data_IF_220776638744
#
_entry.id   IF_220776638744
#
_cell.length_a   1.000
_cell.length_b   1.000
_cell.length_c   1.000
_cell.angle_alpha   90.00
_cell.angle_beta   90.00
_cell.angle_gamma   90.00
#
_symmetry.space_group_name_H-M   'P 1'
#
loop_
_entity.id
_entity.type
_entity.pdbx_description
1 polymer ?
#
# COMPACT_ATOMS: atom_id res chain seq x y z
N UNK A 1 13.81 -5.10 -9.70
CA UNK A 1 14.34 -4.31 -8.13
C UNK A 1 13.26 -4.06 -7.70
N UNK A 2 13.80 -3.74 -6.04
CA UNK A 2 12.73 -3.57 -4.98
C UNK A 2 12.71 -1.68 -5.81
N UNK A 3 10.97 -0.97 -4.80
CA UNK A 3 11.04 0.51 -5.37
C UNK A 3 12.22 1.60 -4.41
N UNK A 4 12.90 0.77 -3.70
CA UNK A 4 13.80 2.00 -3.01
C UNK A 4 13.09 2.88 -1.81
N UNK A 5 12.37 2.42 -1.38
CA UNK A 5 11.51 3.59 -0.67
C UNK A 5 12.39 4.06 0.86
N UNK A 6 12.65 2.98 0.96
CA UNK A 6 14.05 3.13 2.72
C UNK A 6 15.36 3.22 2.01
N UNK A 7 15.90 3.25 1.02
CA UNK A 7 17.14 3.35 0.53
C UNK A 7 17.31 2.71 -1.12
N UNK A 8 18.42 2.21 -1.35
CA UNK A 8 18.95 2.05 -2.70
C UNK A 8 18.30 0.54 -3.12
N UNK A 9 17.62 0.87 -4.52
CA UNK A 9 16.90 0.18 -4.97
C UNK A 9 17.96 -1.52 -5.09
N UNK A 10 17.19 -2.37 -4.50
CA UNK A 10 17.77 -3.81 -4.69
C UNK A 10 17.46 -4.74 -5.81
N UNK A 11 18.32 -5.41 -6.44
CA UNK A 11 18.27 -6.39 -7.34
C UNK A 11 17.52 -7.45 -6.82
N UNK A 12 16.43 -7.87 -6.66
CA UNK A 12 16.09 -9.41 -6.42
C UNK A 12 16.24 -10.58 -7.28
N UNK A 13 16.85 -11.47 -6.94
CA UNK A 13 17.03 -12.67 -7.66
C UNK A 13 15.62 -13.72 -7.46
N UNK A 14 14.90 -13.35 -8.90
CA UNK A 14 13.32 -14.23 -8.17
C UNK A 14 13.83 -15.41 -9.58
N UNK A 15 13.86 -17.10 -8.96
CA UNK A 15 13.60 -18.00 -10.02
C UNK A 15 12.28 -17.74 -10.87
N UNK A 16 12.56 -18.59 -11.84
CA UNK A 16 11.48 -18.79 -12.63
C UNK A 16 10.44 -19.32 -11.93
N UNK A 17 10.12 -20.02 -11.29
CA UNK A 17 9.01 -20.80 -10.60
C UNK A 17 8.47 -19.30 -9.93
N UNK A 18 9.29 -18.90 -8.68
CA UNK A 18 8.24 -17.45 -8.16
C UNK A 18 7.33 -16.45 -9.23
N UNK A 19 8.84 -16.51 -10.32
CA UNK A 19 7.56 -15.37 -11.91
C UNK A 19 6.33 -15.84 -11.89
N UNK A 20 6.27 -17.43 -11.91
CA UNK A 20 5.25 -17.96 -12.32
C UNK A 20 4.17 -17.58 -11.41
N UNK A 21 4.59 -18.28 -10.27
CA UNK A 21 3.65 -18.16 -9.14
C UNK A 21 2.61 -17.00 -9.19
N UNK A 22 3.38 -16.10 -9.08
CA UNK A 22 2.75 -14.76 -9.15
C UNK A 22 1.74 -14.74 -10.28
N UNK A 23 2.08 -15.03 -11.35
CA UNK A 23 1.08 -15.21 -12.22
C UNK A 23 -0.19 -16.02 -12.26
N UNK A 24 0.19 -17.38 -11.97
CA UNK A 24 -0.52 -18.55 -11.81
C UNK A 24 -1.15 -18.09 -10.85
N UNK A 25 -1.10 -17.30 -9.82
CA UNK A 25 -2.16 -17.27 -8.78
C UNK A 25 -2.98 -15.91 -8.97
N UNK A 26 -2.58 -14.82 -9.34
CA UNK A 26 -3.32 -14.20 -10.20
C UNK A 26 -4.72 -14.43 -11.42
N UNK A 27 -4.28 -15.30 -11.96
CA UNK A 27 -5.17 -16.06 -12.76
C UNK A 27 -6.02 -16.31 -11.93
N UNK A 28 -6.04 -17.23 -10.98
CA UNK A 28 -6.59 -18.16 -10.00
C UNK A 28 -7.59 -16.84 -9.38
N UNK A 29 -7.12 -15.95 -8.58
CA UNK A 29 -7.52 -14.94 -8.21
C UNK A 29 -8.61 -14.06 -8.58
N UNK A 30 -8.24 -13.77 -10.03
CA UNK A 30 -9.05 -12.97 -11.16
C UNK A 30 -10.08 -13.87 -11.66
N UNK A 31 -9.77 -14.89 -11.29
CA UNK A 31 -10.74 -16.12 -12.53
C UNK A 31 -10.79 -15.23 -14.04
N UNK A 32 -9.34 -15.43 -14.58
CA UNK A 32 -9.22 -15.10 -15.77
C UNK A 32 -8.65 -16.20 -16.66
N UNK A 33 -9.41 -15.87 -17.81
CA UNK A 33 -9.84 -16.65 -18.96
C UNK A 33 -9.64 -16.44 -20.10
N UNK A 34 -9.55 -16.76 -21.45
CA UNK A 34 -9.25 -16.87 -22.99
C UNK A 34 -9.93 -15.27 -23.37
N UNK A 35 -11.43 -15.17 -22.90
CA UNK A 35 -12.59 -14.71 -23.16
C UNK A 35 -12.38 -13.49 -22.31
N UNK A 36 -11.21 -13.21 -21.54
CA UNK A 36 -11.37 -11.49 -21.05
C UNK A 36 -10.29 -10.76 -21.59
N UNK A 37 -10.48 -9.35 -21.42
CA UNK A 37 -9.68 -8.90 -21.48
C UNK A 37 -8.65 -8.09 -20.26
N UNK A 38 -7.54 -8.32 -20.12
CA UNK A 38 -7.06 -7.79 -19.04
C UNK A 38 -6.37 -6.33 -19.26
N UNK A 39 -6.85 -4.70 -19.06
CA UNK A 39 -6.19 -3.94 -19.00
C UNK A 39 -5.38 -3.42 -18.01
N UNK A 40 -3.99 -2.57 -18.41
CA UNK A 40 -3.08 -2.07 -16.97
C UNK A 40 -2.75 -0.87 -17.40
N UNK A 41 -2.64 0.39 -16.64
CA UNK A 41 -1.44 1.07 -16.88
C UNK A 41 0.11 1.37 -15.97
N UNK A 42 -0.26 0.83 -15.30
CA UNK A 42 1.71 0.54 -15.20
C UNK A 42 2.66 0.17 -16.06
N UNK A 43 3.89 0.70 -15.64
CA UNK A 43 4.87 0.14 -16.03
C UNK A 43 5.55 -0.85 -15.95
N UNK A 44 5.70 -1.68 -17.31
CA UNK A 44 6.36 -3.46 -17.24
C UNK A 44 7.31 -3.49 -16.76
N UNK A 45 8.20 -2.60 -16.55
CA UNK A 45 9.28 -3.18 -15.42
C UNK A 45 8.62 -3.02 -13.79
N UNK A 46 7.48 -3.15 -13.64
CA UNK A 46 7.14 -2.77 -11.98
C UNK A 46 6.14 -4.09 -11.83
N UNK A 47 6.37 -5.20 -10.98
CA UNK A 47 5.92 -6.18 -10.85
C UNK A 47 4.33 -6.28 -11.00
N UNK A 48 3.69 -5.55 -10.35
CA UNK A 48 1.99 -5.02 -10.73
C UNK A 48 1.81 -5.31 -12.44
N UNK A 49 2.21 -4.56 -13.20
CA UNK A 49 2.15 -4.96 -14.51
C UNK A 49 2.95 -5.99 -15.00
N UNK A 50 3.81 -6.66 -14.86
CA UNK A 50 4.17 -7.85 -15.23
C UNK A 50 4.05 -8.48 -14.94
N UNK A 51 4.02 -8.79 -13.51
CA UNK A 51 3.59 -9.98 -13.09
C UNK A 51 2.15 -10.48 -12.42
N UNK A 52 1.29 -9.49 -12.49
CA UNK A 52 0.02 -9.38 -12.39
C UNK A 52 -0.99 -8.97 -12.85
N UNK A 53 -0.33 -8.63 -14.61
CA UNK A 53 -1.13 -8.45 -15.25
C UNK A 53 -0.84 -8.81 -16.86
N UNK A 54 0.46 -8.27 -17.32
CA UNK A 54 0.60 -9.18 -18.50
C UNK A 54 1.06 -10.87 -18.15
N UNK A 55 2.08 -11.31 -17.64
CA UNK A 55 2.35 -12.80 -17.51
C UNK A 55 0.97 -13.83 -17.03
N UNK A 56 -0.12 -13.31 -16.33
CA UNK A 56 -1.36 -13.66 -16.23
C UNK A 56 -2.62 -13.66 -17.48
N UNK A 57 -2.06 -12.69 -18.24
CA UNK A 57 -2.67 -12.79 -19.52
C UNK A 57 -2.30 -13.70 -20.36
N UNK A 58 -0.93 -13.79 -20.50
CA UNK A 58 -0.12 -15.10 -21.33
C UNK A 58 -0.75 -16.68 -20.82
N UNK A 59 -0.51 -16.58 -19.72
CA UNK A 59 -1.09 -17.86 -19.20
C UNK A 59 -2.56 -18.31 -19.30
N UNK A 60 -3.35 -17.50 -19.02
CA UNK A 60 -4.72 -17.67 -19.46
C UNK A 60 -5.01 -17.84 -21.22
N UNK A 61 -3.79 -17.02 -22.05
CA UNK A 61 -4.80 -16.97 -23.38
C UNK A 61 -5.63 -15.68 -23.63
N UNK A 62 -5.76 -14.53 -22.65
CA UNK A 62 -6.48 -13.70 -22.39
C UNK A 62 -5.88 -12.87 -23.26
N UNK A 63 -6.65 -11.38 -23.79
CA UNK A 63 -6.13 -10.18 -23.81
C UNK A 63 -5.52 -9.62 -23.44
N UNK A 64 -4.56 -9.15 -23.49
CA UNK A 64 -3.88 -8.31 -22.66
C UNK A 64 -4.00 -6.62 -23.02
N UNK A 65 -4.33 -5.46 -22.79
CA UNK A 65 -4.32 -4.03 -23.40
C UNK A 65 -3.39 -3.47 -22.28
N UNK A 66 -2.14 -2.60 -22.88
CA UNK A 66 -1.19 -1.58 -21.83
C UNK A 66 -1.48 -0.32 -22.17
N UNK A 67 -2.01 0.26 -21.15
CA UNK A 67 -2.21 1.80 -21.77
C UNK A 67 -1.23 2.68 -21.62
N UNK A 68 -0.69 3.71 -21.62
CA UNK A 68 1.06 4.35 -22.19
C UNK A 68 0.93 5.01 -20.76
N UNK A 69 -0.17 5.76 -20.01
CA UNK A 69 -0.26 6.42 -18.53
C UNK A 69 -2.12 5.84 -18.25
N UNK A 70 -1.43 6.19 -16.82
CA UNK A 70 -2.48 6.33 -15.74
C UNK A 70 -3.45 7.52 -16.05
N UNK A 71 -5.02 7.62 -16.01
CA UNK A 71 -5.17 9.01 -16.61
C UNK A 71 -7.12 8.76 -15.67
N UNK A 72 -7.24 9.24 -14.44
CA UNK A 72 -8.54 9.07 -13.61
C UNK A 72 -9.46 9.69 -14.86
N UNK A 73 -9.60 10.54 -15.29
CA UNK A 73 -10.77 11.44 -16.13
C UNK A 73 -10.71 10.30 -17.38
N UNK A 74 -9.80 9.77 -18.09
CA UNK A 74 -10.11 8.89 -19.07
C UNK A 74 -10.08 7.32 -18.47
N UNK A 75 -10.21 7.25 -17.79
CA UNK A 75 -9.89 5.36 -17.09
C UNK A 75 -11.23 4.59 -17.10
N UNK A 76 -12.73 5.45 -17.48
CA UNK A 76 -13.88 4.79 -17.92
C UNK A 76 -13.77 4.48 -19.01
N UNK A 77 -13.59 5.85 -20.21
CA UNK A 77 -13.19 5.62 -21.17
C UNK A 77 -12.03 4.54 -22.14
N UNK A 78 -11.39 4.30 -21.11
CA UNK A 78 -10.54 3.53 -21.49
C UNK A 78 -10.61 1.89 -21.28
N UNK A 79 -11.60 2.09 -19.99
CA UNK A 79 -12.42 0.19 -19.77
C UNK A 79 -13.15 0.04 -21.18
N UNK A 80 -14.20 1.09 -21.07
CA UNK A 80 -15.31 0.34 -22.41
C UNK A 80 -14.17 0.21 -23.70
N UNK A 81 -13.42 1.35 -24.37
CA UNK A 81 -12.67 1.36 -25.69
C UNK A 81 -12.01 -0.22 -25.72
N UNK A 82 -11.26 -0.98 -24.52
CA UNK A 82 -10.47 -2.02 -24.86
C UNK A 82 -11.64 -3.36 -24.42
N UNK A 83 -13.23 -2.83 -24.07
CA UNK A 83 -13.71 -3.95 -23.47
C UNK A 83 -12.95 -4.90 -22.39
N UNK A 84 -12.45 -4.27 -21.72
CA UNK A 84 -11.52 -4.13 -20.41
C UNK A 84 -12.62 -5.10 -19.43
N UNK A 85 -12.25 -6.49 -18.76
CA UNK A 85 -13.21 -7.21 -18.15
C UNK A 85 -12.35 -7.04 -16.62
N UNK A 86 -10.94 -7.66 -16.88
CA UNK A 86 -10.55 -7.00 -15.64
C UNK A 86 -8.80 -6.13 -15.66
N UNK A 87 -8.87 -5.76 -14.59
CA UNK A 87 -8.06 -4.34 -14.25
C UNK A 87 -7.69 -4.07 -13.04
N UNK A 88 -6.36 -3.53 -13.34
CA UNK A 88 -5.75 -3.15 -11.70
C UNK A 88 -5.22 -2.09 -11.37
N UNK A 89 -5.51 -1.86 -9.88
CA UNK A 89 -4.85 -0.26 -9.22
C UNK A 89 -3.68 -0.64 -8.56
N UNK A 90 -2.64 0.42 -8.24
CA UNK A 90 -2.13 0.39 -7.49
C UNK A 90 -2.46 1.79 -6.41
N UNK A 91 -2.29 1.40 -4.99
CA UNK A 91 -2.22 3.09 -4.38
C UNK A 91 -3.48 3.46 -4.34
N UNK A 92 -2.97 4.84 -4.46
CA UNK A 92 -4.56 6.00 -5.10
C UNK A 92 -4.99 5.73 -6.18
N UNK A 93 -4.95 5.28 -6.82
CA UNK A 93 -5.38 5.38 -7.93
C UNK A 93 -6.85 5.15 -8.00
N UNK A 94 -7.07 4.39 -7.29
CA UNK A 94 -8.90 4.02 -6.74
C UNK A 94 -9.18 5.50 -6.61
N UNK A 95 -8.87 6.02 -5.62
CA UNK A 95 -9.27 7.15 -4.57
C UNK A 95 -9.37 8.54 -6.03
N UNK A 96 -8.55 8.52 -6.83
CA UNK A 96 -8.71 9.77 -8.10
C UNK A 96 -9.50 9.22 -9.01
N UNK A 97 -9.84 7.76 -8.97
CA UNK A 97 -10.77 7.85 -10.26
C UNK A 97 -12.73 7.72 -9.32
N UNK A 98 -12.40 7.56 -8.16
CA UNK A 98 -13.40 7.78 -7.09
C UNK A 98 -13.77 9.65 -7.24
N UNK A 99 -12.73 9.85 -7.20
CA UNK A 99 -13.15 11.32 -7.09
C UNK A 99 -14.20 12.43 -8.33
N UNK A 100 -13.45 11.41 -9.60
CA UNK A 100 -13.84 11.89 -11.20
C UNK A 100 -15.29 12.37 -10.93
N UNK A 101 -16.10 13.28 -11.58
CA UNK A 101 -17.92 13.40 -11.64
C UNK A 101 -18.55 12.17 -12.15
N UNK A 102 -19.62 11.82 -11.35
CA UNK A 102 -20.61 10.75 -11.31
C UNK A 102 -21.05 10.89 -12.63
N UNK A 103 -21.33 9.92 -13.70
CA UNK A 103 -21.97 9.63 -14.75
C UNK A 103 -22.79 8.86 -14.71
N UNK A 104 -24.01 9.11 -15.24
CA UNK A 104 -25.37 7.64 -14.71
C UNK A 104 -24.53 6.92 -16.02
N UNK A 105 -23.73 6.68 -16.90
CA UNK A 105 -23.27 5.21 -17.63
C UNK A 105 -22.11 4.82 -17.35
N UNK A 106 -21.80 5.48 -15.57
CA UNK A 106 -20.49 4.48 -15.31
C UNK A 106 -20.23 3.20 -15.21
N UNK A 107 -21.57 2.95 -15.04
CA UNK A 107 -21.68 1.24 -15.14
C UNK A 107 -22.01 0.43 -16.41
N UNK A 108 -21.98 1.44 -17.27
CA UNK A 108 -22.15 0.92 -18.89
C UNK A 108 -20.86 0.69 -19.77
N UNK A 109 -20.17 -0.69 -18.98
CA UNK A 109 -18.78 -1.49 -19.19
C UNK A 109 -18.85 -2.78 -19.19
N UNK A 110 -17.55 -3.32 -19.31
CA UNK A 110 -17.56 -4.92 -19.51
C UNK A 110 -16.90 -5.33 -18.25
N UNK A 111 -16.50 -4.57 -17.03
CA UNK A 111 -16.11 -4.79 -16.10
C UNK A 111 -16.33 -5.70 -15.39
N UNK A 112 -15.33 -6.47 -14.87
CA UNK A 112 -16.08 -8.08 -13.27
C UNK A 112 -15.36 -7.78 -12.45
N UNK A 113 -13.86 -7.88 -12.58
CA UNK A 113 -13.12 -7.41 -11.31
C UNK A 113 -12.22 -6.96 -11.46
N UNK A 114 -11.93 -6.47 -10.57
CA UNK A 114 -10.43 -5.13 -10.24
C UNK A 114 -9.69 -6.03 -8.95
N UNK A 115 -8.42 -6.24 -9.16
CA UNK A 115 -7.19 -6.01 -8.89
C UNK A 115 -6.55 -5.24 -8.07
N UNK A 116 -6.37 -5.00 -6.81
CA UNK A 116 -6.36 -3.73 -6.05
C UNK A 116 -5.31 -3.99 -4.98
N UNK A 117 -4.76 -3.18 -4.85
CA UNK A 117 -2.77 -3.46 -3.82
C UNK A 117 -2.86 -2.26 -2.88
N UNK A 118 -3.29 -1.33 -2.00
CA UNK A 118 -4.34 -1.42 -1.54
C UNK A 118 -5.60 -1.60 -1.90
N UNK A 119 -6.55 -1.32 -1.57
CA UNK A 119 -8.20 -1.14 -1.78
C UNK A 119 -8.70 0.05 -1.01
N UNK A 120 -9.30 1.29 -1.22
CA UNK A 120 -10.25 2.23 -0.84
C UNK A 120 -11.08 1.42 0.08
N UNK A 121 -11.05 1.28 1.17
CA UNK A 121 -12.27 -0.24 1.86
C UNK A 121 -13.59 0.99 1.85
N UNK A 122 -13.42 1.66 2.63
CA UNK A 122 -14.29 2.79 3.09
C UNK A 122 -15.32 3.31 1.75
N UNK A 123 -15.06 2.98 0.35
CA UNK A 123 -15.68 3.54 -0.72
C UNK A 123 -15.84 2.08 -1.61
N UNK A 124 -15.54 0.89 -0.97
CA UNK A 124 -15.17 -0.13 -1.95
C UNK A 124 -16.75 -0.68 -2.04
N UNK A 125 -17.74 -0.61 -1.22
CA UNK A 125 -19.18 -1.26 -2.03
C UNK A 125 -20.10 -0.15 -2.76
N UNK A 126 -19.61 1.28 -2.55
CA UNK A 126 -20.14 2.40 -3.55
C UNK A 126 -19.33 2.02 -5.19
N UNK A 127 -18.08 1.80 -4.73
CA UNK A 127 -17.35 2.20 -5.96
C UNK A 127 -17.39 0.96 -6.95
N UNK A 128 -18.40 -0.41 -6.61
CA UNK A 128 -19.14 -1.79 -6.89
C UNK A 128 -19.60 -1.23 -8.20
N UNK A 129 -20.91 -0.77 -7.13
CA UNK A 129 -22.24 0.13 -7.45
C UNK A 129 -22.01 1.13 -8.79
N UNK A 130 -21.10 2.18 -8.50
CA UNK A 130 -21.04 2.38 -9.42
C UNK A 130 -20.64 2.36 -10.77
N UNK A 131 -19.61 1.50 -10.68
CA UNK A 131 -19.00 0.89 -12.15
C UNK A 131 -19.70 -0.43 -12.34
N UNK A 132 -20.49 -0.92 -11.76
CA UNK A 132 -21.09 -2.42 -11.70
C UNK A 132 -19.95 -3.59 -11.64
N UNK A 133 -18.91 -3.50 -10.81
CA UNK A 133 -17.91 -4.41 -10.57
C UNK A 133 -18.47 -5.42 -9.73
N UNK A 134 -18.16 -6.88 -10.09
CA UNK A 134 -18.21 -8.31 -9.64
C UNK A 134 -17.48 -8.18 -8.19
N UNK A 135 -16.44 -8.05 -8.56
CA UNK A 135 -15.40 -8.20 -7.63
C UNK A 135 -13.96 -7.83 -7.43
N UNK A 136 -13.49 -7.44 -6.03
CA UNK A 136 -11.92 -6.93 -5.80
C UNK A 136 -11.34 -8.02 -5.32
N UNK A 137 -10.27 -8.47 -5.69
CA UNK A 137 -9.08 -9.01 -5.34
C UNK A 137 -8.09 -8.48 -4.64
N UNK A 138 -7.47 -8.40 -3.50
CA UNK A 138 -7.18 -8.23 -3.13
C UNK A 138 -5.84 -8.96 -2.26
N UNK A 139 -3.98 -8.19 -2.48
CA UNK A 139 -3.03 -9.00 -2.27
C UNK A 139 -2.00 -8.15 -1.46
N UNK A 140 -1.41 -8.51 -0.35
CA UNK A 140 -0.43 -7.90 0.05
C UNK A 140 0.67 -8.94 -0.41
N UNK A 141 2.06 -8.09 -0.76
CA UNK A 141 3.29 -8.85 -1.08
C UNK A 141 4.04 -8.18 -1.16
N UNK A 142 5.26 -8.40 -1.55
CA UNK A 142 6.54 -8.06 -2.04
C UNK A 142 7.37 -8.95 -3.28
N UNK A 143 8.11 -8.24 -3.83
CA UNK A 143 8.69 -8.38 -5.03
C UNK A 143 9.66 -9.89 -4.43
N UNK A 144 9.67 -10.01 -3.04
CA UNK A 144 10.52 -10.93 -2.71
C UNK A 144 10.01 -12.27 -2.19
N UNK A 145 8.77 -11.92 -1.74
CA UNK A 145 8.07 -13.02 -1.11
C UNK A 145 6.92 -13.37 -1.90
N UNK A 146 6.40 -12.53 -3.41
CA UNK A 146 5.37 -12.77 -3.85
C UNK A 146 4.11 -12.48 -3.41
N UNK A 147 2.79 -13.57 -2.88
CA UNK A 147 1.44 -13.02 -2.70
C UNK A 147 1.44 -13.78 -1.67
N UNK A 148 2.10 -13.39 0.05
CA UNK A 148 1.52 -14.84 1.33
C UNK A 148 -0.25 -14.45 1.76
N UNK A 149 -0.64 -13.26 1.33
CA UNK A 149 -1.71 -13.00 1.96
C UNK A 149 -2.61 -12.30 0.86
N UNK A 150 -3.92 -12.99 0.46
CA UNK A 150 -4.76 -11.99 -0.29
C UNK A 150 -6.37 -12.57 0.14
N UNK A 151 -7.25 -12.08 -0.73
CA UNK A 151 -8.49 -11.84 -0.63
C UNK A 151 -9.09 -12.91 -1.74
N UNK A 152 -9.48 -13.91 -1.91
CA UNK A 152 -9.98 -15.00 -2.77
C UNK A 152 -11.56 -13.73 -3.04
N UNK A 153 -11.47 -14.36 -4.72
CA UNK A 153 -12.42 -14.02 -5.47
C UNK A 153 -13.64 -14.08 -5.21
N UNK A 154 -14.68 -13.05 -5.09
CA UNK A 154 -15.88 -13.11 -4.27
C UNK A 154 -16.64 -13.01 -3.10
N UNK A 155 -15.39 -12.93 -2.32
CA UNK A 155 -15.37 -13.26 -0.55
C UNK A 155 -15.35 -11.66 0.19
N UNK A 156 -16.48 -11.49 0.86
CA UNK A 156 -16.21 -10.63 1.56
C UNK A 156 -15.16 -10.50 2.30
N UNK A 157 -14.74 -9.19 2.91
CA UNK A 157 -13.82 -8.88 3.58
C UNK A 157 -13.94 -8.04 4.45
N UNK A 158 -13.50 -7.89 5.77
CA UNK A 158 -13.63 -6.74 6.73
C UNK A 158 -13.07 -5.63 6.57
N UNK A 159 -13.06 -4.62 6.78
CA UNK A 159 -12.92 -3.17 6.22
C UNK A 159 -11.45 -3.00 6.73
N UNK A 160 -10.16 -2.96 5.57
CA UNK A 160 -9.14 -2.45 6.19
C UNK A 160 -8.21 -4.24 6.41
N UNK A 161 -8.97 -5.38 5.75
CA UNK A 161 -8.05 -6.50 5.94
C UNK A 161 -7.54 -6.48 4.65
N UNK A 162 -6.09 -6.81 4.22
CA UNK A 162 -5.34 -6.79 3.88
C UNK A 162 -5.31 -8.66 2.96
N UNK A 163 -5.85 -9.30 3.48
CA UNK A 163 -6.53 -10.84 3.15
C UNK A 163 -6.10 -11.89 4.40
N UNK A 164 -6.01 -12.96 3.63
CA UNK A 164 -5.96 -14.10 4.62
C UNK A 164 -4.60 -14.56 3.99
N UNK A 165 -3.88 -15.75 5.38
CA UNK A 165 -3.05 -16.33 4.78
C UNK A 165 -3.00 -17.37 3.07
N UNK A 166 -2.59 -16.95 2.19
CA UNK A 166 -2.27 -18.06 1.04
C UNK A 166 -1.22 -19.47 1.85
N UNK A 167 -1.98 -20.01 2.27
CA UNK A 167 -1.42 -21.15 3.26
C UNK A 167 -1.25 -22.38 2.27
N UNK A 168 -1.49 -22.59 0.98
CA UNK A 168 -1.11 -23.41 0.32
C UNK A 168 0.07 -23.07 -0.96
N UNK A 169 0.56 -22.44 -0.22
CA UNK A 169 2.36 -21.77 -0.82
C UNK A 169 3.22 -21.44 0.23
N UNK A 170 2.32 -20.58 1.17
CA UNK A 170 3.21 -19.81 2.19
C UNK A 170 3.47 -20.12 3.43
N UNK A 171 3.97 -20.15 4.48
CA UNK A 171 3.81 -20.53 6.15
C UNK A 171 3.88 -18.80 6.08
N UNK A 172 3.93 -18.15 7.00
CA UNK A 172 3.61 -17.13 7.99
C UNK A 172 3.47 -16.55 9.35
N UNK A 173 4.09 -15.46 9.94
CA UNK A 173 4.16 -15.56 11.33
C UNK A 173 4.00 -14.11 11.61
N UNK A 174 3.70 -13.09 12.44
CA UNK A 174 4.06 -11.88 12.98
C UNK A 174 4.61 -12.53 14.68
N UNK A 175 6.12 -11.66 14.57
CA UNK A 175 6.64 -11.73 15.35
C UNK A 175 7.16 -10.30 16.09
N UNK A 176 7.65 -10.47 16.84
CA UNK A 176 8.83 -9.50 18.30
C UNK A 176 10.00 -9.26 16.48
N UNK A 177 9.86 -8.21 16.08
CA UNK A 177 10.99 -7.87 15.24
C UNK A 177 12.74 -7.73 16.51
N UNK A 178 12.90 -7.93 17.41
CA UNK A 178 13.70 -8.29 18.02
C UNK A 178 14.54 -9.50 19.11
N UNK A 179 12.97 -9.88 18.97
CA UNK A 179 13.38 -11.60 20.01
C UNK A 179 12.76 -12.73 18.64
N UNK A 180 12.16 -12.45 17.75
CA UNK A 180 11.58 -13.32 16.59
C UNK A 180 10.38 -14.41 17.23
N UNK A 181 10.08 -13.72 18.49
CA UNK A 181 9.47 -14.65 19.02
C UNK A 181 7.57 -13.91 18.55
N UNK A 182 6.86 -14.89 18.12
CA UNK A 182 5.80 -15.23 18.09
C UNK A 182 4.52 -14.11 18.65
N UNK A 183 4.30 -12.58 18.48
CA UNK A 183 3.07 -11.97 19.19
C UNK A 183 1.44 -12.56 19.03
N UNK A 184 0.91 -12.22 20.35
CA UNK A 184 -0.48 -12.62 20.11
C UNK A 184 -1.32 -12.02 19.27
N UNK A 185 -2.17 -12.78 18.96
CA UNK A 185 -3.31 -12.24 17.99
C UNK A 185 -3.92 -10.70 18.59
N UNK A 186 -4.23 -9.94 17.51
CA UNK A 186 -4.45 -8.91 17.69
C UNK A 186 -2.88 -7.70 18.36
N UNK A 187 -2.01 -8.57 18.39
CA UNK A 187 -1.15 -7.63 18.20
C UNK A 187 0.01 -6.92 17.29
N UNK A 188 0.25 -6.04 17.31
CA UNK A 188 1.41 -5.92 15.89
C UNK A 188 2.52 -6.43 16.24
N UNK A 189 3.00 -7.24 15.20
CA UNK A 189 4.57 -7.75 14.41
C UNK A 189 5.29 -7.41 13.55
N UNK A 190 6.24 -7.87 13.30
CA UNK A 190 6.75 -7.67 12.26
C UNK A 190 6.06 -9.27 11.07
N UNK A 191 5.68 -9.20 10.16
CA UNK A 191 5.59 -10.30 8.92
C UNK A 191 6.93 -11.14 8.48
N UNK A 192 7.08 -12.36 9.07
CA UNK A 192 7.94 -13.04 8.57
C UNK A 192 7.17 -14.22 7.29
N UNK A 193 7.98 -14.16 6.56
CA UNK A 193 7.07 -14.97 5.30
C UNK A 193 8.38 -16.23 5.21
N UNK A 194 8.27 -17.68 4.91
CA UNK A 194 8.49 -18.56 3.98
C UNK A 194 7.97 -19.12 2.92
N UNK A 195 8.27 -19.92 1.90
CA UNK A 195 7.60 -20.38 1.16
C UNK A 195 7.39 -21.77 1.29
N UNK A 196 6.37 -23.05 1.10
CA UNK A 196 6.28 -23.98 1.26
C UNK A 196 7.30 -24.81 0.14
N UNK A 197 7.36 -23.95 -1.01
CA UNK A 197 7.72 -24.95 -1.63
C UNK A 197 9.39 -24.18 -2.20
N UNK A 198 10.13 -25.07 -2.80
CA UNK A 198 11.05 -24.94 -3.66
C UNK A 198 10.80 -23.70 -4.82
N UNK A 199 11.75 -22.53 -4.94
CA UNK A 199 12.11 -22.07 -5.92
C UNK A 199 10.69 -20.99 -5.94
N UNK A 200 9.25 -20.82 -5.39
CA UNK A 200 8.89 -20.02 -5.05
C UNK A 200 8.81 -18.60 -4.36
N UNK A 201 10.10 -18.05 -3.52
CA UNK A 201 10.25 -17.24 -3.33
C UNK A 201 12.00 -16.60 -3.91
N UNK A 202 12.37 -15.50 -3.58
CA UNK A 202 13.46 -15.28 -4.17
C UNK A 202 14.07 -15.90 -3.46
N UNK A 203 16.02 -15.69 -3.98
CA UNK A 203 17.25 -16.13 -3.72
C UNK A 203 18.05 -15.25 -3.19
N UNK A 204 17.94 -13.95 -2.74
CA UNK A 204 18.34 -12.75 -1.97
C UNK A 204 18.30 -11.81 -3.10
N UNK A 205 19.09 -10.90 -3.00
CA UNK A 205 19.20 -10.00 -3.31
C UNK A 205 21.08 -9.68 -4.47
N UNK A 206 20.91 -9.44 -5.17
CA UNK A 206 22.02 -9.59 -6.45
C UNK A 206 23.26 -8.85 -5.76
N UNK A 207 24.46 -9.27 -5.72
CA UNK A 207 25.43 -8.75 -5.16
C UNK A 207 25.38 -7.93 -4.08
N UNK A 208 24.56 -8.72 -2.70
CA UNK A 208 24.68 -7.83 -1.70
C UNK A 208 24.27 -9.21 -0.72
N UNK A 209 24.67 -10.12 -0.31
CA UNK A 209 24.78 -11.07 0.46
C UNK A 209 24.80 -10.40 2.16
N UNK A 210 25.51 -9.36 2.35
CA UNK A 210 24.80 -9.18 3.62
C UNK A 210 23.54 -8.59 4.15
N UNK A 211 23.09 -7.66 3.11
CA UNK A 211 21.72 -7.53 2.99
C UNK A 211 20.48 -8.73 2.65
N UNK A 212 21.09 -9.97 1.91
CA UNK A 212 20.32 -10.88 1.96
C UNK A 212 20.73 -11.76 3.28
N UNK A 213 21.51 -11.66 4.13
CA UNK A 213 21.57 -12.48 5.43
C UNK A 213 21.15 -11.34 6.13
N UNK A 214 20.74 -10.33 6.59
CA UNK A 214 19.82 -9.42 7.41
C UNK A 214 18.38 -9.96 6.94
N UNK A 215 18.09 -10.11 5.84
CA UNK A 215 16.86 -10.12 5.43
C UNK A 215 16.17 -11.71 5.80
N UNK A 216 16.92 -12.79 5.56
CA UNK A 216 16.69 -14.09 5.66
C UNK A 216 17.25 -14.60 6.74
N UNK A 217 17.32 -14.00 8.40
CA UNK A 217 17.36 -14.19 9.78
C UNK A 217 16.56 -15.70 10.09
N UNK A 218 17.36 -16.78 10.75
CA UNK A 218 16.28 -17.19 11.33
C UNK A 218 15.98 -18.42 10.17
N UNK A 219 16.38 -18.54 9.08
CA UNK A 219 15.50 -19.24 7.59
C UNK A 219 14.21 -18.20 7.44
N UNK A 220 13.86 -17.13 8.10
CA UNK A 220 12.48 -16.46 7.12
C UNK A 220 12.74 -15.23 6.86
N UNK A 221 11.65 -14.97 6.01
CA UNK A 221 12.20 -13.48 5.33
C UNK A 221 11.59 -12.45 6.33
N UNK A 222 11.99 -11.63 6.40
CA UNK A 222 11.75 -10.35 7.25
C UNK A 222 10.95 -9.20 6.27
N UNK A 223 10.10 -9.08 6.38
CA UNK A 223 9.95 -8.36 5.29
C UNK A 223 9.70 -6.98 5.57
N UNK A 224 9.71 -6.25 7.03
CA UNK A 224 9.90 -4.89 7.64
C UNK A 224 8.71 -4.46 7.67
N UNK A 225 7.94 -5.37 7.36
CA UNK A 225 6.21 -4.75 7.53
C UNK A 225 5.39 -5.41 8.67
N UNK A 226 5.24 -3.73 9.73
CA UNK A 226 4.28 -4.59 10.84
C UNK A 226 2.83 -4.84 10.22
N UNK A 227 1.81 -6.18 10.50
CA UNK A 227 0.74 -6.72 10.51
C UNK A 227 0.14 -6.71 12.07
N UNK A 228 -1.27 -6.98 12.33
CA UNK A 228 -1.72 -7.57 12.79
C UNK A 228 -2.91 -8.67 12.43
N UNK A 229 -3.43 -9.42 13.28
CA UNK A 229 -3.84 -10.50 12.63
C UNK A 229 -5.37 -10.80 13.77
N UNK A 230 -6.56 -10.90 13.64
CA UNK A 230 -7.76 -10.75 14.10
C UNK A 230 -7.66 -12.64 14.04
N UNK A 231 -8.76 -12.55 15.00
CA UNK A 231 -8.70 -14.20 15.60
C UNK A 231 -10.05 -15.08 14.85
N UNK A 232 -10.23 -14.18 13.34
CA UNK A 232 -10.81 -15.28 12.07
C UNK A 232 -9.78 -15.51 11.30
N UNK A 233 -8.57 -14.63 11.51
CA UNK A 233 -7.34 -14.80 10.99
C UNK A 233 -6.99 -14.13 9.37
N UNK A 234 -8.05 -12.94 9.06
CA UNK A 234 -7.88 -11.50 8.55
C UNK A 234 -6.61 -10.76 9.35
N UNK A 235 -5.55 -10.68 8.33
CA UNK A 235 -4.55 -9.93 8.44
C UNK A 235 -4.72 -8.58 8.31
N UNK A 236 -4.39 -6.98 8.64
CA UNK A 236 -4.66 -5.99 8.75
C UNK A 236 -3.16 -4.95 8.46
N UNK A 237 -2.89 -4.59 7.44
CA UNK A 237 -1.39 -3.90 7.40
C UNK A 237 -1.58 -2.75 8.49
N UNK A 238 -0.73 -2.76 9.23
CA UNK A 238 -0.39 -1.39 9.92
C UNK A 238 0.49 -0.36 9.63
N UNK A 239 1.99 -0.79 9.29
CA UNK A 239 2.70 0.51 8.92
C UNK A 239 4.21 -0.59 8.70
N UNK A 240 5.22 0.42 7.96
CA UNK A 240 6.38 -0.47 7.63
C UNK A 240 6.94 0.10 9.38
N UNK A 241 7.83 -1.19 9.73
CA UNK A 241 8.55 -1.08 11.15
C UNK A 241 9.27 0.42 11.09
N UNK A 242 10.32 0.62 9.92
CA UNK A 242 10.96 1.78 10.07
C UNK A 242 10.31 2.96 9.80
N UNK A 243 8.71 3.00 9.19
CA UNK A 243 8.09 4.35 9.15
C UNK A 243 7.25 4.83 10.17
N UNK A 244 6.80 3.87 11.24
CA UNK A 244 6.07 3.65 12.25
C UNK A 244 7.21 4.88 13.03
N UNK A 245 5.80 6.15 13.84
CA UNK A 245 6.47 6.99 14.74
C UNK A 245 6.49 6.45 16.01
N UNK A 246 7.15 7.17 16.51
CA UNK A 246 7.23 6.51 18.42
C UNK A 246 7.10 7.88 18.74
N UNK A 247 5.85 8.29 19.20
CA UNK A 247 5.43 9.54 19.87
C UNK A 247 4.99 9.44 21.56
N UNK A 248 6.22 9.83 22.78
CA UNK A 248 5.16 9.73 24.44
C UNK A 248 4.87 8.44 24.55
N UNK A 249 5.64 7.44 23.95
CA UNK A 249 5.16 5.53 24.47
C UNK A 249 4.59 5.56 23.59
N UNK A 250 3.55 5.92 22.48
CA UNK A 250 2.43 5.25 21.29
C UNK A 250 3.36 5.36 20.42
N UNK A 251 2.98 4.18 19.72
CA UNK A 251 3.85 3.87 18.15
C UNK A 251 2.36 4.39 17.28
N UNK A 252 2.85 5.30 16.55
CA UNK A 252 2.01 5.71 15.83
C UNK A 252 2.04 5.30 13.96
N UNK A 253 1.10 4.65 13.29
CA UNK A 253 1.59 4.43 12.11
C UNK A 253 1.35 5.48 11.03
N UNK A 254 2.62 6.14 10.62
CA UNK A 254 2.31 7.19 9.19
C UNK A 254 1.52 6.74 8.18
N UNK A 255 1.01 5.48 7.86
CA UNK A 255 -0.49 4.83 7.10
C UNK A 255 -1.47 5.54 7.76
N UNK A 256 -2.00 5.35 8.83
CA UNK A 256 -3.12 5.72 9.18
C UNK A 256 -3.01 7.02 9.53
N UNK A 257 -2.54 7.96 9.74
CA UNK A 257 -2.38 9.16 9.75
C UNK A 257 -2.40 9.67 8.28
N UNK A 258 -1.62 9.83 7.22
CA UNK A 258 -2.08 9.55 6.04
C UNK A 258 -3.33 9.19 5.46
N UNK A 259 -4.05 8.49 5.89
CA UNK A 259 -5.30 7.62 5.27
C UNK A 259 -6.27 8.52 5.95
N UNK A 260 -6.14 8.75 7.13
CA UNK A 260 -7.42 9.94 7.64
C UNK A 260 -6.98 11.32 7.33
N UNK A 261 -6.03 11.56 6.46
CA UNK A 261 -5.79 13.21 6.21
C UNK A 261 -6.13 13.23 4.75
N UNK A 262 -5.84 12.14 3.78
CA UNK A 262 -6.50 11.74 2.02
C UNK A 262 -7.73 12.39 2.13
N UNK A 263 -8.39 12.21 2.93
CA UNK A 263 -10.60 12.56 2.60
C UNK A 263 -10.52 13.49 2.56
N UNK A 264 -9.60 14.70 3.14
CA UNK A 264 -9.65 16.51 3.06
C UNK A 264 -9.98 16.91 1.73
N UNK A 265 -11.04 17.75 1.35
CA UNK A 265 -10.53 18.16 0.23
C UNK A 265 -9.99 19.13 -0.45
N UNK A 266 -9.26 19.65 0.37
CA UNK A 266 -7.65 20.78 0.05
C UNK A 266 -6.52 19.88 0.11
N UNK A 267 -6.38 18.72 0.01
CA UNK A 267 -5.59 17.66 0.15
C UNK A 267 -5.66 16.85 -0.84
N UNK A 268 -4.60 16.80 -2.16
CA UNK A 268 -4.38 16.61 -3.29
C UNK A 268 -3.53 14.23 -2.78
N UNK A 269 -2.02 15.26 -2.09
CA UNK A 269 -1.85 14.10 -1.42
C UNK A 269 -0.70 14.69 0.12
N UNK A 270 -0.82 13.21 0.87
CA UNK A 270 -0.06 13.48 1.88
C UNK A 270 0.76 12.31 2.33
N UNK A 271 1.95 12.79 2.60
CA UNK A 271 2.62 12.03 3.57
C UNK A 271 3.59 12.36 5.13
N UNK A 272 3.10 11.17 5.89
CA UNK A 272 3.63 11.33 7.40
C UNK A 272 4.98 10.89 7.42
N UNK A 273 5.53 11.59 8.47
CA UNK A 273 6.79 11.15 8.56
C UNK A 273 7.15 11.45 10.17
N UNK A 274 8.33 10.89 10.83
CA UNK A 274 8.14 11.45 12.59
C UNK A 274 9.64 12.10 12.04
N UNK A 275 10.07 13.43 12.80
CA UNK A 275 10.86 14.01 13.31
C UNK A 275 11.52 14.19 14.80
N UNK A 276 12.59 14.47 14.83
CA UNK A 276 12.77 14.50 16.62
C UNK A 276 12.42 15.57 17.05
N UNK A 277 11.64 15.07 18.71
CA UNK A 277 10.99 16.26 19.00
C UNK A 277 11.71 16.92 19.80
N UNK A 278 12.93 16.98 20.44
CA UNK A 278 13.52 17.26 21.07
C UNK A 278 15.07 16.50 21.34
N UNK A 279 16.23 17.37 21.11
CA UNK A 279 17.57 16.06 21.11
C UNK A 279 17.82 15.35 22.56
N UNK A 280 17.37 15.79 23.47
CA UNK A 280 17.26 15.22 24.68
C UNK A 280 16.19 13.62 24.98
N UNK A 281 15.17 13.35 24.15
CA UNK A 281 13.97 12.82 24.63
C UNK A 281 13.94 11.60 23.74
N UNK A 282 14.59 11.29 23.12
CA UNK A 282 14.45 10.24 21.30
C UNK A 282 13.49 9.78 21.10
N UNK A 283 12.42 10.74 21.31
CA UNK A 283 11.48 10.63 20.90
C UNK A 283 10.70 11.45 19.14
N UNK A 284 9.49 11.18 18.89
CA UNK A 284 9.16 12.08 17.58
C UNK A 284 8.61 12.53 17.78
N UNK A 285 8.32 13.58 16.55
CA UNK A 285 6.66 14.76 16.63
C UNK A 285 6.62 14.18 15.07
N UNK A 286 5.19 13.75 14.92
CA UNK A 286 4.65 13.99 13.66
C UNK A 286 4.63 15.05 12.76
N UNK A 287 4.80 14.58 11.91
CA UNK A 287 4.71 15.92 10.70
C UNK A 287 4.28 15.22 9.36
N UNK A 288 3.63 16.45 9.02
CA UNK A 288 2.99 15.98 7.45
C UNK A 288 3.28 16.67 6.19
N UNK A 289 3.71 16.02 5.17
CA UNK A 289 4.28 17.20 4.37
C UNK A 289 2.16 16.74 2.80
N UNK A 290 2.30 17.97 2.57
CA UNK A 290 1.02 17.73 1.89
C UNK A 290 0.99 18.33 0.41
N UNK A 291 0.70 18.27 -0.32
CA UNK A 291 0.64 18.82 -1.66
C UNK A 291 -1.27 19.38 -1.86
N UNK A 292 -1.24 20.19 -1.79
CA UNK A 292 -3.01 20.80 -2.57
C UNK A 292 -3.38 19.98 -3.69
N UNK A 293 -4.56 20.02 -3.64
CA UNK A 293 -5.65 19.71 -4.48
C UNK A 293 -5.82 20.37 -5.48
N UNK A 294 -5.64 20.42 -6.83
CA UNK A 294 -5.93 21.17 -7.86
C UNK A 294 -6.79 22.07 -7.35
N UNK A 295 -6.46 23.78 -7.48
CA UNK A 295 -6.97 24.97 -7.43
C UNK A 295 -7.21 25.33 -6.12
N UNK A 296 -7.25 24.29 -5.00
CA UNK A 296 -7.55 24.30 -3.56
C UNK A 296 -6.08 25.26 -2.73
N UNK A 297 -6.34 25.93 -1.81
CA UNK A 297 -5.52 26.20 -0.85
C UNK A 297 -5.49 25.55 0.39
N UNK A 298 -4.05 24.72 0.67
CA UNK A 298 -4.06 24.28 2.15
C UNK A 298 -3.77 24.99 3.43
N UNK A 299 -4.79 25.37 4.30
CA UNK A 299 -4.73 26.09 5.52
C UNK A 299 -4.62 25.33 6.64
N UNK A 300 -3.15 25.28 7.42
CA UNK A 300 -2.39 24.79 8.05
C UNK A 300 -3.83 24.34 9.71
N UNK A 301 -4.30 25.09 10.17
CA UNK A 301 -5.74 25.22 11.12
C UNK A 301 -6.85 24.42 10.84
N UNK A 302 -7.25 24.70 9.56
CA UNK A 302 -8.39 23.23 8.95
C UNK A 302 -7.69 22.19 8.86
N UNK A 303 -6.44 22.10 8.68
CA UNK A 303 -5.92 20.84 8.76
C UNK A 303 -5.84 20.25 10.27
N UNK A 304 -5.47 20.91 10.62
CA UNK A 304 -5.12 20.05 12.23
C UNK A 304 -6.94 20.01 12.86
N UNK A 305 -7.95 21.51 12.55
CA UNK A 305 -9.11 20.77 13.33
C UNK A 305 -9.71 19.77 12.76
N UNK A 306 -9.44 19.21 11.52
CA UNK A 306 -10.16 17.79 10.99
C UNK A 306 -9.23 16.69 11.05
N UNK A 307 -7.78 16.76 11.70
CA UNK A 307 -7.38 15.78 12.08
C UNK A 307 -7.87 15.84 13.85
N UNK A 308 -7.75 16.12 14.63
CA UNK A 308 -8.73 16.61 15.50
C UNK A 308 -10.37 15.60 15.82
N UNK A 309 -10.83 15.40 14.42
CA UNK A 309 -11.71 14.51 14.55
C UNK A 309 -11.86 13.45 14.20
N UNK A 310 -10.58 12.95 13.23
CA UNK A 310 -10.40 11.82 12.65
C UNK A 310 -8.79 11.03 13.44
N UNK A 311 -8.27 11.88 14.18
CA UNK A 311 -7.28 11.08 14.78
C UNK A 311 -6.86 10.95 16.37
N UNK A 312 -6.86 10.15 17.17
CA UNK A 312 -6.43 10.46 18.39
C UNK A 312 -5.76 11.29 18.51
N UNK A 313 -5.13 12.03 20.08
CA UNK A 313 -4.50 13.40 20.16
C UNK A 313 -2.77 12.91 20.08
N UNK A 314 -2.80 11.57 20.47
CA UNK A 314 -1.65 11.45 19.95
C UNK A 314 -0.47 11.46 18.49
N UNK A 315 -1.51 10.98 17.89
CA UNK A 315 -1.39 10.96 16.21
C UNK A 315 -1.26 12.05 15.16
N UNK A 316 -2.02 13.25 16.01
CA UNK A 316 -2.34 14.77 15.30
C UNK A 316 -1.02 15.35 14.86
N UNK A 317 -1.07 15.32 14.03
CA UNK A 317 0.52 15.96 13.11
C UNK A 317 0.87 17.83 13.64
N UNK A 318 2.01 17.39 14.86
CA UNK A 318 2.74 18.93 14.76
C UNK A 318 3.14 19.84 13.61
N UNK A 319 3.56 19.16 13.09
CA UNK A 319 4.31 19.84 11.90
C UNK A 319 3.17 19.52 10.79
N UNK A 320 3.41 20.93 9.86
CA UNK A 320 2.56 20.58 8.65
C UNK A 320 3.66 21.67 7.22
N UNK A 321 4.00 20.73 6.23
CA UNK A 321 4.82 21.13 5.42
C UNK A 321 3.61 21.34 4.01
N UNK A 322 3.86 22.01 2.98
CA UNK A 322 3.59 22.01 2.17
C UNK A 322 4.35 22.23 1.12
N UNK A 323 3.92 21.39 -0.01
CA UNK A 323 5.12 21.07 -1.24
C UNK A 323 4.08 21.04 -2.32
N UNK A 324 4.70 21.43 -3.50
CA UNK A 324 4.04 21.46 -5.20
C UNK A 324 4.26 20.35 -5.37
N UNK A 325 4.79 19.43 -5.11
CA UNK A 325 5.34 17.95 -5.21
C UNK A 325 5.58 16.77 -4.16
N UNK A 326 5.30 15.68 -4.01
CA UNK A 326 5.99 14.76 -2.97
C UNK A 326 7.26 14.15 -3.57
N UNK A 327 8.22 13.94 -3.04
CA UNK A 327 9.10 13.01 -4.02
C UNK A 327 8.94 11.73 -3.78
N UNK A 328 9.27 10.79 -5.16
CA UNK A 328 8.64 9.77 -5.66
C UNK A 328 9.61 8.88 -6.51
N UNK A 329 9.32 7.45 -5.86
CA UNK A 329 9.93 6.62 -6.88
C UNK A 329 9.17 6.39 -8.64
N UNK A 330 10.20 6.27 -8.97
CA UNK A 330 9.18 5.58 -10.84
C UNK A 330 8.13 4.83 -10.82
N UNK A 331 7.80 4.29 -9.61
CA UNK A 331 6.51 3.61 -9.34
C UNK A 331 5.77 4.23 -8.59
N UNK A 332 5.50 5.37 -8.32
CA UNK A 332 4.50 6.52 -7.72
C UNK A 332 5.06 6.21 -6.30
N UNK A 333 5.50 5.41 -5.39
CA UNK A 333 5.69 5.27 -4.35
C UNK A 333 6.63 6.45 -3.87
N UNK A 334 5.88 6.77 -2.55
CA UNK A 334 6.74 8.29 -1.65
C UNK A 334 7.89 7.93 -0.90
N UNK A 335 8.86 8.89 -0.85
CA UNK A 335 10.28 8.52 -0.73
C UNK A 335 10.27 9.21 0.55
N UNK A 336 10.08 8.30 1.75
CA UNK A 336 9.67 8.99 2.97
C UNK A 336 11.17 9.86 3.93
N UNK A 337 12.05 8.95 3.08
CA UNK A 337 13.65 8.74 3.56
C UNK A 337 14.01 10.89 3.51
N UNK A 338 14.01 11.01 1.68
CA UNK A 338 14.37 12.21 1.46
C UNK A 338 12.88 13.21 2.24
N UNK A 339 11.80 13.33 2.73
CA UNK A 339 10.96 13.73 3.50
C UNK A 339 11.42 13.92 5.30
N UNK A 340 12.20 13.12 5.25
CA UNK A 340 12.90 12.98 6.84
C UNK A 340 13.93 13.84 7.09
N UNK A 341 14.57 13.77 5.68
CA UNK A 341 15.87 14.66 5.97
C UNK A 341 15.60 16.31 5.51
N UNK A 342 14.31 16.19 4.94
CA UNK A 342 14.41 17.88 4.81
C UNK A 342 13.74 18.83 6.37
N UNK A 343 13.31 17.83 6.81
CA UNK A 343 12.91 17.99 8.36
C UNK A 343 12.13 19.16 8.44
N UNK A 344 12.20 19.90 9.40
CA UNK A 344 11.48 21.16 10.35
C UNK A 344 12.20 22.22 9.88
N UNK A 345 11.48 23.23 8.99
CA UNK A 345 12.24 24.06 8.12
C UNK A 345 11.40 25.62 8.38
N UNK A 346 11.99 26.59 8.11
CA UNK A 346 11.39 28.06 8.16
C UNK A 346 9.74 28.12 7.30
N UNK A 347 9.71 27.20 6.74
CA UNK A 347 8.35 26.94 5.67
C UNK A 347 7.43 25.98 6.60
N UNK A 348 7.58 25.25 7.60
CA UNK A 348 7.12 24.94 8.36
C UNK A 348 6.44 25.20 9.15
N UNK A 349 4.90 24.91 9.07
CA UNK A 349 4.01 25.52 10.14
C UNK A 349 3.93 24.72 11.71
N UNK A 350 4.10 25.19 12.57
CA UNK A 350 4.08 24.65 13.69
C UNK A 350 3.06 24.78 14.55
N UNK A 351 2.18 23.56 15.12
CA UNK A 351 1.08 24.00 15.91
C UNK A 351 1.51 24.00 17.52
N UNK A 352 2.93 23.95 17.95
CA UNK A 352 3.73 23.96 18.74
C UNK A 352 2.77 23.08 19.57
N UNK A 353 3.78 22.59 20.90
CA UNK A 353 3.94 21.26 21.76
C UNK A 353 2.48 20.92 22.38
N UNK A 354 1.92 20.13 21.97
CA UNK A 354 0.53 19.74 22.75
C UNK A 354 0.74 19.55 24.06
N UNK A 355 -0.04 19.66 25.44
CA UNK A 355 -0.26 19.22 26.54
C UNK A 355 -0.07 17.50 26.41
N UNK A 356 0.47 17.75 28.02
CA UNK A 356 0.47 15.73 28.04
C UNK A 356 -0.60 16.00 28.77
N UNK A 357 -1.88 15.14 28.93
CA UNK A 357 -2.50 14.91 29.05
C UNK A 357 -2.65 13.96 30.13
N UNK A 358 -2.90 14.68 31.30
CA UNK A 358 -2.89 13.77 32.88
C UNK A 358 -3.18 12.84 32.94
N UNK A 359 -3.28 11.49 33.14
CA UNK A 359 -3.87 10.33 33.63
C UNK A 359 -4.82 10.57 34.22
N UNK A 360 -6.15 10.21 33.83
CA UNK A 360 -7.37 9.90 34.95
C UNK A 360 -7.44 8.67 35.64
#
# INVERSE_FOLDING_TARGET
FTSGTTGLSKGVMMPHAHMYLFADETVSLTRLTENDTYMSCGPLFHGNSQFLAAYPSLIAGSKYVLQERFSASEWINQIRSSKATVTNFIGVMMDFVWQQERRDDDADNELRCVFAAPTASSILEEYKERFGIEAFVEVFGLTETCMPILTPYGISRPAGAAGLLNKDWFDIRLVNPETDEEVPVGEVGELIVRAVFPWTSCQGYFAMPDKTSEAFRNLWFHTGDGLKRDEYGWYYFVDRLKDALRRRGENISSYEVEQALTSHPSIGEVAAVGVPADQEAGEDEVMVFIVPEDGQNVIAEEIWQYSEKQLPDFAIPRYIHILDELPKTPSEKVRKIELRDMGVSSDTKDRGPQPRRKKK
#
